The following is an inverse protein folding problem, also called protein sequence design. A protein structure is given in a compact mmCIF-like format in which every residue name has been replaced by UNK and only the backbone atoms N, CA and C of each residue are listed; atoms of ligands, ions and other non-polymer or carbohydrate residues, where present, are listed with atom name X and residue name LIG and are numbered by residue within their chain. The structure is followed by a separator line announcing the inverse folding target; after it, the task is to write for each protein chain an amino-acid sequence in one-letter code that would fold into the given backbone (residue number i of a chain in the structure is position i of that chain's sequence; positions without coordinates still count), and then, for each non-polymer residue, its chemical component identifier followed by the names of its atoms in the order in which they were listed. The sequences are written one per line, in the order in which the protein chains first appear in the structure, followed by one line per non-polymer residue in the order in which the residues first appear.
data_IF_013591204022
#
_entry.id   IF_013591204022
#
_cell.length_a   1.000
_cell.length_b   1.000
_cell.length_c   1.000
_cell.angle_alpha   90.00
_cell.angle_beta   90.00
_cell.angle_gamma   90.00
#
_symmetry.space_group_name_H-M   'P 1'
#
loop_
_entity.id
_entity.type
_entity.pdbx_description
1 polymer ?
#
# COMPACT_ATOMS: atom_id res chain seq x y z
N UNK A 1 13.99 -4.64 -10.40
CA UNK A 1 13.40 -4.22 -9.65
C UNK A 1 12.09 -4.61 -10.15
N UNK A 2 11.32 -5.06 -9.07
CA UNK A 2 9.26 -5.06 -10.03
C UNK A 2 8.54 -4.46 -8.59
N UNK A 3 7.88 -3.33 -8.75
CA UNK A 3 7.01 -2.33 -7.64
C UNK A 3 5.87 -2.65 -8.05
N UNK A 4 4.85 -3.63 -6.80
CA UNK A 4 3.51 -3.72 -6.56
C UNK A 4 2.99 -2.45 -5.79
N UNK A 5 2.25 -1.58 -5.93
CA UNK A 5 1.58 -1.04 -5.25
C UNK A 5 -0.16 -1.20 -4.86
N UNK A 6 -0.52 -1.23 -3.39
CA UNK A 6 -1.58 -1.10 -2.80
C UNK A 6 -1.97 -0.27 -2.59
N UNK A 7 -3.02 0.43 -2.58
CA UNK A 7 -4.19 1.54 -2.62
C UNK A 7 -5.29 1.86 -1.63
N UNK A 8 -6.29 2.41 -1.40
CA UNK A 8 -7.08 2.34 -1.07
C UNK A 8 -8.08 3.31 -0.97
N UNK A 9 -9.15 3.17 -1.26
CA UNK A 9 -10.25 4.17 -1.53
C UNK A 9 -10.17 5.09 -0.19
N UNK A 10 -10.08 5.08 1.05
CA UNK A 10 -10.11 5.28 2.30
C UNK A 10 -9.32 4.41 3.48
N UNK A 11 -9.08 5.29 4.91
CA UNK A 11 -8.51 4.66 5.89
C UNK A 11 -9.41 3.03 5.81
N UNK A 12 -9.02 2.05 6.37
CA UNK A 12 -9.47 1.03 7.09
C UNK A 12 -10.07 0.06 5.56
N UNK A 13 -9.99 0.06 4.43
CA UNK A 13 -10.77 -0.24 3.97
C UNK A 13 -10.06 -1.92 3.53
N UNK A 14 -8.80 -2.09 4.09
CA UNK A 14 -8.26 -3.76 3.79
C UNK A 14 -7.05 -3.36 2.90
N UNK A 15 -6.62 -2.22 3.03
CA UNK A 15 -4.71 -2.30 2.13
C UNK A 15 -3.78 -3.06 2.82
N UNK A 16 -3.92 -2.86 4.23
CA UNK A 16 -2.93 -4.15 4.80
C UNK A 16 -2.88 -5.62 4.19
N UNK A 17 -4.43 -6.06 4.27
CA UNK A 17 -4.46 -7.05 4.56
C UNK A 17 -4.60 -8.06 2.86
N UNK A 18 -5.00 -7.17 2.48
CA UNK A 18 -4.87 -7.14 0.65
C UNK A 18 -3.12 -7.56 0.37
N UNK A 19 -2.27 -6.87 1.28
CA UNK A 19 -1.23 -6.56 0.74
C UNK A 19 -0.40 -7.96 1.43
N UNK A 20 -0.70 -8.28 2.91
CA UNK A 20 -0.47 -9.75 3.43
C UNK A 20 -0.80 -10.57 2.94
N UNK A 21 -2.02 -10.52 2.03
CA UNK A 21 -2.56 -11.31 0.79
C UNK A 21 -1.26 -11.91 -0.39
N UNK A 22 -0.60 -10.72 -0.95
CA UNK A 22 -0.30 -10.77 -1.96
C UNK A 22 1.36 -11.09 -1.58
N UNK A 23 1.41 -10.81 -0.67
CA UNK A 23 3.33 -11.38 0.13
C UNK A 23 2.77 -12.69 0.44
N UNK A 24 2.29 -13.27 0.91
CA UNK A 24 2.18 -14.71 1.61
C UNK A 24 1.32 -15.97 0.08
N UNK A 25 1.14 -15.35 -0.88
CA UNK A 25 0.46 -15.87 -2.15
C UNK A 25 2.21 -16.24 -3.41
N UNK A 26 2.31 -15.06 -2.88
CA UNK A 26 4.03 -15.65 -3.96
C UNK A 26 5.63 -15.36 -3.08
N UNK A 27 5.36 -15.86 -2.48
CA UNK A 27 6.73 -16.15 -1.32
C UNK A 27 7.86 -16.40 -2.09
N UNK A 28 8.22 -16.79 -3.37
CA UNK A 28 9.24 -16.76 -4.37
C UNK A 28 10.11 -15.42 -4.71
N UNK A 29 9.03 -14.13 -4.54
CA UNK A 29 9.66 -12.92 -4.61
C UNK A 29 10.05 -12.41 -4.55
N UNK A 30 10.48 -12.99 -2.36
CA UNK A 30 10.98 -12.50 -1.45
C UNK A 30 10.98 -10.89 -1.46
N UNK A 31 9.76 -10.59 -0.59
CA UNK A 31 9.42 -9.53 -1.16
C UNK A 31 10.17 -8.64 0.01
N UNK A 32 10.19 -6.84 -0.31
CA UNK A 32 10.59 -5.89 0.79
C UNK A 32 9.33 -5.15 0.28
N UNK A 33 8.25 -4.98 1.90
CA UNK A 33 7.67 -4.53 1.74
C UNK A 33 7.45 -2.89 2.23
N UNK A 34 6.84 -1.80 2.08
CA UNK A 34 6.86 -0.37 2.92
C UNK A 34 5.62 -0.10 3.22
N UNK A 35 5.56 -0.09 4.09
CA UNK A 35 3.93 0.86 4.52
C UNK A 35 4.35 2.55 4.79
N UNK A 36 3.48 3.47 3.53
CA UNK A 36 3.86 4.91 3.98
C UNK A 36 2.97 5.13 4.67
N UNK A 37 3.11 6.53 5.76
CA UNK A 37 2.08 6.91 6.46
C UNK A 37 2.13 8.68 6.77
N UNK A 38 0.97 9.13 5.96
CA UNK A 38 1.72 10.94 5.71
C UNK A 38 0.38 10.90 6.95
N UNK A 39 1.09 11.82 7.45
CA UNK A 39 0.77 12.79 9.40
C UNK A 39 0.22 13.99 8.51
N UNK A 40 -0.81 14.74 9.47
CA UNK A 40 -0.85 16.54 9.56
C UNK A 40 -0.34 16.66 10.28
N UNK A 41 -0.52 17.94 10.42
CA UNK A 41 0.48 18.59 11.76
C UNK A 41 -0.04 17.98 13.11
N UNK A 42 1.08 18.48 13.99
CA UNK A 42 0.31 17.75 15.53
C UNK A 42 1.06 16.31 15.84
N UNK A 43 1.83 15.89 14.75
CA UNK A 43 2.15 14.32 14.81
C UNK A 43 3.47 14.28 14.36
N UNK A 44 4.12 13.43 14.93
CA UNK A 44 5.88 13.14 15.21
C UNK A 44 5.83 12.27 14.02
N UNK A 45 6.46 12.59 13.05
CA UNK A 45 7.21 11.18 11.98
C UNK A 45 7.99 10.34 12.39
N UNK A 46 8.65 10.40 13.72
CA UNK A 46 9.43 9.27 14.25
C UNK A 46 8.68 8.11 14.91
N UNK A 47 7.61 8.80 15.69
CA UNK A 47 7.15 7.69 16.50
C UNK A 47 5.34 7.54 16.30
N UNK A 48 4.68 8.62 16.02
CA UNK A 48 3.35 8.77 14.98
C UNK A 48 2.94 8.76 16.33
N UNK A 49 3.14 9.51 17.50
CA UNK A 49 2.56 10.36 18.26
C UNK A 49 2.25 11.83 18.16
N UNK A 50 1.19 12.50 18.80
CA UNK A 50 1.34 14.04 19.56
C UNK A 50 2.65 14.33 19.48
N UNK A 51 3.16 15.42 18.98
CA UNK A 51 4.66 15.79 19.23
C UNK A 51 4.52 17.57 19.73
N UNK A 52 5.06 18.03 20.41
CA UNK A 52 5.74 19.41 21.12
C UNK A 52 6.28 20.47 19.61
N UNK A 53 6.69 19.50 18.75
CA UNK A 53 7.32 20.03 17.34
C UNK A 53 6.43 20.70 17.13
N UNK A 54 6.57 22.21 16.87
CA UNK A 54 5.20 23.31 16.62
C UNK A 54 5.10 22.76 14.72
N UNK A 55 3.95 23.20 14.70
CA UNK A 55 3.51 22.99 13.60
C UNK A 55 4.16 24.25 12.32
N UNK A 56 5.44 24.45 12.82
CA UNK A 56 6.23 25.89 11.86
C UNK A 56 7.19 25.61 11.77
N UNK A 57 8.02 24.12 12.70
CA UNK A 57 9.71 23.88 12.07
C UNK A 57 9.52 22.30 12.71
N UNK A 58 9.47 21.74 11.13
CA UNK A 58 9.67 19.86 11.30
C UNK A 58 10.81 19.67 11.24
N UNK A 59 11.37 19.69 12.52
CA UNK A 59 12.76 19.07 13.01
C UNK A 59 12.29 17.39 12.67
N UNK A 60 11.60 16.79 12.48
CA UNK A 60 11.51 15.49 12.03
C UNK A 60 10.51 15.31 10.81
N UNK A 61 10.93 15.76 9.35
CA UNK A 61 9.64 16.04 8.61
C UNK A 61 9.38 14.10 7.83
N UNK A 62 10.52 13.58 8.47
CA UNK A 62 9.92 12.35 8.40
C UNK A 62 11.32 11.13 8.69
N UNK A 63 10.62 9.71 9.05
CA UNK A 63 11.08 8.76 9.60
C UNK A 63 10.72 7.52 9.37
N UNK A 64 11.99 6.55 8.89
CA UNK A 64 12.18 5.34 8.34
C UNK A 64 12.57 4.77 9.60
N UNK A 65 11.79 3.50 9.33
CA UNK A 65 12.14 1.95 10.76
C UNK A 65 11.77 0.88 10.40
N UNK A 66 12.65 0.01 10.48
CA UNK A 66 12.47 -1.67 9.98
C UNK A 66 11.79 -2.02 10.81
N UNK A 67 10.93 -2.67 10.80
CA UNK A 67 9.86 -3.74 11.40
C UNK A 67 10.85 -4.96 11.69
N UNK A 68 10.67 -5.52 12.90
CA UNK A 68 11.26 -6.26 13.01
C UNK A 68 11.06 -7.61 14.23
N UNK A 69 9.71 -6.94 14.41
CA UNK A 69 8.42 -8.21 15.52
C UNK A 69 7.34 -8.47 14.50
N UNK A 70 7.79 -9.51 14.21
CA UNK A 70 6.37 -10.34 13.72
C UNK A 70 5.33 -10.55 14.70
N UNK A 71 4.68 -10.55 15.81
CA UNK A 71 4.36 -10.90 16.55
C UNK A 71 3.51 -9.66 17.33
N UNK A 72 4.00 -8.61 16.69
CA UNK A 72 3.02 -6.97 16.71
C UNK A 72 1.94 -7.11 16.50
N UNK A 73 0.76 -6.29 16.42
CA UNK A 73 -0.47 -5.84 15.71
C UNK A 73 -0.30 -5.01 14.99
N UNK A 74 1.02 -4.32 14.12
CA UNK A 74 1.26 -3.86 13.96
C UNK A 74 0.96 -3.53 12.40
N UNK A 75 0.30 -2.77 11.16
CA UNK A 75 0.26 -3.36 9.78
C UNK A 75 1.73 -4.14 9.18
N UNK A 76 2.55 -3.66 10.00
CA UNK A 76 4.24 -3.55 9.66
C UNK A 76 4.68 -5.19 10.12
N UNK A 77 4.25 -5.45 11.37
CA UNK A 77 4.36 -6.84 12.13
C UNK A 77 3.23 -7.68 11.09
N UNK A 78 2.62 -7.29 10.66
CA UNK A 78 1.53 -8.49 10.02
C UNK A 78 2.06 -8.68 8.28
N UNK A 79 2.55 -7.47 7.79
CA UNK A 79 3.14 -7.61 6.83
C UNK A 79 4.56 -8.94 6.47
N UNK A 80 5.50 -8.42 7.68
CA UNK A 80 6.41 -9.08 8.37
C UNK A 80 6.10 -10.73 8.89
N UNK A 81 5.01 -10.63 8.90
CA UNK A 81 4.38 -12.37 9.59
C UNK A 81 3.40 -12.99 8.39
N UNK A 82 2.98 -12.12 7.21
CA UNK A 82 2.91 -12.76 6.16
C UNK A 82 3.94 -13.49 5.09
N UNK A 83 5.45 -13.03 5.66
CA UNK A 83 6.41 -13.46 4.54
C UNK A 83 7.24 -12.49 4.01
N UNK A 84 7.19 -11.40 3.99
CA UNK A 84 8.10 -10.16 3.95
C UNK A 84 9.29 -10.53 4.37
N UNK A 85 10.05 -10.44 3.55
CA UNK A 85 12.18 -10.95 3.57
C UNK A 85 12.07 -9.62 4.58
N UNK A 86 11.58 -8.36 4.38
CA UNK A 86 12.08 -6.73 5.11
C UNK A 86 10.69 -6.11 4.98
N UNK A 87 10.45 -5.35 6.28
CA UNK A 87 8.99 -4.47 6.28
C UNK A 87 9.91 -3.24 6.76
N UNK A 88 9.51 -2.23 6.08
CA UNK A 88 9.85 -0.91 6.67
C UNK A 88 8.48 0.12 6.81
N UNK A 89 8.54 0.71 7.52
CA UNK A 89 7.55 2.47 7.84
C UNK A 89 8.27 3.41 7.50
N UNK A 90 7.27 3.69 6.68
CA UNK A 90 7.91 5.69 6.18
C UNK A 90 6.96 6.53 6.47
N UNK A 91 7.09 7.09 7.74
CA UNK A 91 6.34 7.89 8.34
C UNK A 91 6.79 9.47 7.91
N UNK A 92 5.67 10.49 7.22
CA UNK A 92 6.16 11.35 6.29
C UNK A 92 5.21 12.38 6.61
N UNK A 93 5.43 13.83 6.91
CA UNK A 93 4.78 15.21 6.71
C UNK A 93 3.89 15.28 5.30
N UNK A 94 2.92 15.11 5.92
CA UNK A 94 2.10 15.73 4.53
C UNK A 94 3.02 16.50 3.70
N UNK A 95 2.79 16.42 2.40
CA UNK A 95 3.59 16.89 1.24
C UNK A 95 5.05 16.61 1.46
N UNK A 96 5.43 15.83 2.15
CA UNK A 96 7.16 15.72 2.31
C UNK A 96 7.33 14.44 1.69
N UNK A 97 6.45 13.95 0.81
CA UNK A 97 6.59 12.13 0.65
C UNK A 97 7.85 12.22 -0.51
N UNK A 98 8.07 13.51 -1.48
CA UNK A 98 9.14 13.53 -2.03
C UNK A 98 10.64 13.73 -1.66
N UNK A 99 10.61 14.13 -0.64
CA UNK A 99 11.95 14.33 0.13
C UNK A 99 12.41 13.16 0.78
N UNK A 100 11.35 12.27 1.31
CA UNK A 100 11.55 11.09 2.17
C UNK A 100 11.54 9.69 1.41
N UNK A 101 11.15 10.04 0.29
CA UNK A 101 10.91 8.48 -0.85
C UNK A 101 12.16 7.97 -1.04
N UNK A 102 13.49 8.98 -1.12
CA UNK A 102 14.88 8.04 -1.25
C UNK A 102 15.32 7.34 -0.39
N UNK A 103 14.61 7.77 1.02
CA UNK A 103 15.18 7.03 1.80
C UNK A 103 14.92 5.77 2.42
N UNK A 104 14.01 5.89 1.68
CA UNK A 104 13.23 4.32 1.14
C UNK A 104 13.79 3.39 0.50
N UNK A 105 14.00 4.27 -1.05
CA UNK A 105 14.60 3.49 -2.05
C UNK A 105 15.87 2.86 -1.65
N UNK A 106 16.93 3.34 -1.03
CA UNK A 106 17.90 3.27 -0.58
C UNK A 106 18.18 2.04 0.17
N UNK A 107 16.80 1.31 0.44
CA UNK A 107 16.87 -0.19 1.32
C UNK A 107 16.24 -0.80 0.68
N UNK A 108 15.56 -0.94 -0.28
CA UNK A 108 15.82 -2.11 -1.56
C UNK A 108 16.49 -2.14 -2.40
N UNK A 109 17.62 -3.31 -2.80
CA UNK A 109 18.70 -3.30 -3.73
C UNK A 109 17.58 -3.02 -5.34
N UNK A 110 18.18 -3.05 -6.33
CA UNK A 110 18.34 -2.72 -7.39
C UNK A 110 17.66 -3.79 -8.28
N UNK A 111 17.48 -5.11 -7.16
CA UNK A 111 16.99 -6.59 -7.88
C UNK A 111 15.49 -6.51 -6.85
N UNK A 112 15.38 -5.71 -6.14
CA UNK A 112 14.37 -5.95 -4.86
C UNK A 112 12.70 -6.71 -5.74
N UNK A 113 11.80 -6.96 -5.27
CA UNK A 113 10.33 -7.04 -5.38
C UNK A 113 10.02 -6.18 -4.27
N UNK A 114 9.49 -5.11 -4.49
CA UNK A 114 8.92 -4.22 -3.66
C UNK A 114 7.36 -3.93 -3.48
N UNK A 115 6.82 -4.28 -2.20
CA UNK A 115 5.75 -4.12 -2.13
C UNK A 115 4.95 -2.92 -1.37
N UNK A 116 4.07 -1.88 -1.78
CA UNK A 116 4.22 -0.35 -1.11
C UNK A 116 3.04 -0.59 -0.59
N UNK A 117 2.35 0.12 0.12
CA UNK A 117 0.89 0.03 0.83
C UNK A 117 1.03 1.80 0.77
N UNK A 118 0.56 2.74 -0.20
CA UNK A 118 0.25 4.03 -0.18
C UNK A 118 -0.41 4.09 -1.70
N UNK A 119 -1.55 5.42 -1.47
CA UNK A 119 -1.96 6.08 -2.98
C UNK A 119 -0.71 6.55 -3.91
N UNK A 120 -0.20 7.82 -2.40
CA UNK A 120 0.36 9.02 -2.79
C UNK A 120 1.80 8.98 -3.36
N UNK A 121 2.51 7.28 -3.25
CA UNK A 121 3.54 6.89 -3.87
C UNK A 121 3.75 7.21 -5.48
N UNK A 122 2.69 6.71 -5.94
CA UNK A 122 2.48 7.12 -7.52
C UNK A 122 2.52 8.17 -7.97
N UNK A 123 2.55 9.70 -7.26
CA UNK A 123 2.60 11.21 -7.90
C UNK A 123 4.79 11.10 -8.03
N UNK A 124 5.19 9.89 -7.65
CA UNK A 124 6.65 9.84 -7.45
C UNK A 124 7.37 8.59 -8.13
N UNK A 125 6.69 7.76 -8.36
CA UNK A 125 7.12 6.65 -9.11
C UNK A 125 5.94 5.51 -10.02
N UNK A 126 6.61 5.00 -11.20
CA UNK A 126 5.90 3.77 -11.69
C UNK A 126 5.62 2.37 -11.17
N UNK A 127 4.40 2.17 -10.90
CA UNK A 127 4.33 0.38 -10.53
C UNK A 127 4.28 -0.21 -11.84
N UNK A 128 4.45 -1.04 -11.63
CA UNK A 128 4.38 -2.81 -12.74
C UNK A 128 3.15 -3.45 -12.04
N UNK A 129 2.25 -2.96 -10.59
CA UNK A 129 0.67 -3.12 -10.81
C UNK A 129 0.58 -2.42 -9.74
N UNK A 130 -0.64 -1.55 -10.02
CA UNK A 130 -1.23 -0.60 -9.11
C UNK A 130 -2.43 -1.52 -8.70
N UNK A 131 -3.44 -1.92 -7.56
CA UNK A 131 -4.31 -2.27 -7.11
C UNK A 131 -4.78 -2.17 -5.98
N UNK A 132 -5.93 -0.66 -5.98
CA UNK A 132 -6.39 -0.16 -5.01
C UNK A 132 -7.83 -1.08 -4.52
N UNK A 133 -8.03 -0.84 -3.20
CA UNK A 133 -8.87 -1.67 -2.76
C UNK A 133 -9.99 -0.83 -2.22
N UNK A 134 -11.36 -1.21 -2.86
CA UNK A 134 -12.45 -0.43 -2.87
C UNK A 134 -13.49 -0.69 -2.31
N UNK A 135 -14.15 -0.12 -1.12
CA UNK A 135 -15.65 -0.53 -0.92
C UNK A 135 -16.38 -0.01 -1.25
N UNK A 136 -17.47 -0.88 -2.13
CA UNK A 136 -18.65 -0.33 -3.10
C UNK A 136 -19.86 0.01 -2.19
N UNK A 137 -19.93 -0.22 -0.75
CA UNK A 137 -20.88 0.22 0.36
C UNK A 137 -20.53 1.84 0.73
N UNK A 138 -19.16 2.06 0.40
CA UNK A 138 -18.58 3.55 0.88
C UNK A 138 -18.85 4.50 0.18
N UNK A 139 -19.19 5.70 0.33
CA UNK A 139 -19.20 6.58 -0.59
C UNK A 139 -17.84 7.75 -1.07
N UNK A 140 -17.50 7.50 0.62
CA UNK A 140 -16.24 8.69 0.72
C UNK A 140 -14.63 7.95 -0.04
N UNK A 141 -14.51 8.87 -0.45
CA UNK A 141 -12.82 8.73 -1.38
C UNK A 141 -11.76 9.49 -1.20
N UNK A 142 -10.65 9.26 -0.57
CA UNK A 142 -9.49 10.32 -0.23
C UNK A 142 -9.66 10.88 -1.53
N UNK A 143 -9.12 12.34 -1.42
CA UNK A 143 -9.19 12.70 -3.22
C UNK A 143 -7.53 12.23 -3.53
N UNK A 144 -6.83 11.80 -2.69
CA UNK A 144 -5.53 10.89 -3.63
C UNK A 144 -5.80 9.88 -4.07
N UNK A 145 -6.78 8.99 -3.17
CA UNK A 145 -7.89 7.86 -3.82
C UNK A 145 -8.61 7.90 -5.48
N UNK A 146 -9.22 9.10 -5.59
CA UNK A 146 -9.92 9.84 -6.66
C UNK A 146 -8.85 9.96 -7.93
N UNK A 147 -8.15 10.48 -7.71
CA UNK A 147 -6.93 11.11 -8.66
C UNK A 147 -6.36 10.05 -9.43
N UNK A 148 -6.02 8.97 -8.47
CA UNK A 148 -5.30 7.81 -8.86
C UNK A 148 -6.14 6.81 -9.57
N UNK A 149 -6.89 6.55 -9.38
CA UNK A 149 -8.15 5.44 -9.26
C UNK A 149 -7.90 4.81 -11.08
N UNK A 150 -7.80 5.75 -11.57
CA UNK A 150 -8.11 5.81 -13.39
C UNK A 150 -6.41 4.79 -13.83
N UNK A 151 -5.25 5.02 -12.65
CA UNK A 151 -3.94 4.34 -13.42
C UNK A 151 -4.11 2.91 -12.42
N UNK A 152 -5.19 2.19 -12.06
CA UNK A 152 -5.28 1.12 -11.29
C UNK A 152 -5.23 -0.07 -12.83
N UNK A 153 -4.13 -1.06 -12.32
CA UNK A 153 -4.08 -2.20 -13.36
C UNK A 153 -5.73 -3.11 -13.03
N UNK A 154 -5.98 -3.04 -11.62
CA UNK A 154 -6.96 -3.54 -11.23
C UNK A 154 -7.78 -3.59 -10.14
N UNK A 155 -8.80 -3.72 -10.03
CA UNK A 155 -9.60 -3.37 -8.78
C UNK A 155 -9.67 -4.46 -7.68
N UNK A 156 -9.61 -4.78 -5.89
CA UNK A 156 -10.09 -5.15 -5.54
C UNK A 156 -11.16 -4.58 -4.76
N UNK A 157 -12.05 -5.32 -4.99
CA UNK A 157 -13.52 -4.42 -4.51
C UNK A 157 -14.27 -5.70 -3.15
N UNK A 158 -14.49 -5.08 -1.82
CA UNK A 158 -15.23 -5.44 -1.01
C UNK A 158 -16.79 -4.82 -1.64
N UNK A 159 -17.42 -6.09 -1.20
CA UNK A 159 -18.87 -6.18 -0.65
C UNK A 159 -19.18 -6.22 -3.15
N UNK A 160 -18.30 -6.49 -3.69
CA UNK A 160 -18.84 -6.65 -4.99
C UNK A 160 -19.70 -7.73 -5.14
N UNK A 161 -20.93 -8.28 -5.41
CA UNK A 161 -21.47 -9.34 -5.29
C UNK A 161 -21.31 -10.08 -6.91
N UNK A 162 -20.20 -9.79 -7.90
CA UNK A 162 -19.81 -10.26 -9.29
C UNK A 162 -20.85 -9.94 -10.17
N UNK A 163 -21.30 -8.95 -9.96
CA UNK A 163 -22.18 -8.14 -10.77
C UNK A 163 -21.42 -7.65 -12.06
N UNK A 164 -20.92 -7.88 -13.27
CA UNK A 164 -20.15 -7.74 -14.42
C UNK A 164 -20.90 -7.00 -14.99
N UNK A 165 -22.54 -6.88 -15.25
CA UNK A 165 -22.70 -5.44 -15.35
C UNK A 165 -22.60 -3.98 -15.11
N UNK A 166 -21.64 -4.03 -14.22
CA UNK A 166 -21.42 -2.51 -13.97
C UNK A 166 -20.62 -2.27 -13.85
N UNK A 167 -19.11 -2.64 -14.05
CA UNK A 167 -17.97 -2.53 -14.77
C UNK A 167 -18.26 -1.60 -16.03
N UNK A 168 -17.37 -0.16 -16.20
CA UNK A 168 -17.57 0.40 -17.86
C UNK A 168 -16.76 -1.00 -18.75
N UNK A 169 -17.74 -0.90 -19.61
CA UNK A 169 -16.78 -1.54 -20.68
C UNK A 169 -15.07 -0.78 -21.55
N UNK A 170 -14.26 -1.56 -20.83
CA UNK A 170 -12.45 -1.36 -20.82
C UNK A 170 -12.09 -0.51 -19.87
N UNK A 171 -12.89 -0.53 -18.19
CA UNK A 171 -12.54 -0.50 -17.22
C UNK A 171 -11.42 -1.69 -16.81
N UNK A 172 -10.64 -1.48 -15.40
CA UNK A 172 -10.10 -2.16 -14.84
C UNK A 172 -10.90 -2.87 -14.57
N UNK A 173 -9.71 -4.83 -14.36
CA UNK A 173 -10.36 -5.87 -14.12
C UNK A 173 -10.55 -5.55 -12.59
N UNK A 174 -12.19 -6.15 -12.02
CA UNK A 174 -12.38 -6.14 -10.82
C UNK A 174 -12.20 -7.53 -10.08
N UNK A 175 -11.85 -7.45 -8.91
CA UNK A 175 -11.89 -8.95 -8.01
C UNK A 175 -12.66 -8.68 -7.00
N UNK A 176 -14.00 -9.63 -6.96
CA UNK A 176 -14.32 -9.72 -5.56
C UNK A 176 -13.75 -9.97 -4.87
N UNK A 177 -13.80 -8.96 -3.26
CA UNK A 177 -13.17 -9.51 -2.08
C UNK A 177 -14.42 -9.38 -0.84
N UNK A 178 -13.92 -10.55 0.14
CA UNK A 178 -14.90 -10.49 1.53
C UNK A 178 -13.83 -10.52 2.58
N UNK A 179 -14.12 -9.62 3.29
CA UNK A 179 -13.10 -9.75 4.96
C UNK A 179 -14.31 -11.32 5.41
N UNK A 180 -13.05 -11.87 6.14
CA UNK A 180 -11.27 -11.95 6.64
C UNK A 180 -11.03 -11.83 5.08
N UNK A 181 -10.92 -12.10 4.18
CA UNK A 181 -10.26 -12.50 2.91
C UNK A 181 -10.18 -11.41 1.78
N UNK A 182 -8.67 -10.85 1.98
CA UNK A 182 -9.32 -9.36 1.00
C UNK A 182 -8.00 -10.14 -0.44
N UNK A 183 -7.56 -11.34 -0.21
CA UNK A 183 -6.82 -11.45 -1.49
C UNK A 183 -6.72 -12.91 -1.80
N UNK A 184 -7.74 -12.60 -3.34
CA UNK A 184 -8.14 -14.40 -3.71
C UNK A 184 -6.76 -14.82 -4.39
N UNK A 185 -7.09 -15.98 -4.66
CA UNK A 185 -6.05 -16.84 -5.82
C UNK A 185 -5.77 -16.49 -7.38
N UNK A 186 -7.16 -15.61 -7.99
CA UNK A 186 -6.89 -14.90 -8.69
C UNK A 186 -6.66 -13.43 -8.95
N UNK A 187 -6.31 -13.19 -7.82
CA UNK A 187 -5.38 -11.58 -7.23
C UNK A 187 -4.26 -12.11 -7.03
N UNK A 188 -3.68 -13.26 -6.79
CA UNK A 188 -2.12 -13.35 -6.78
C UNK A 188 -1.96 -14.32 -8.51
N UNK A 189 -2.51 -14.76 -8.72
CA UNK A 189 -2.06 -15.16 -10.32
C UNK A 189 -2.24 -13.74 -10.69
N UNK A 190 -3.13 -13.18 -11.21
CA UNK A 190 -3.20 -11.40 -11.53
C UNK A 190 -1.50 -11.16 -11.36
N UNK A 191 -1.36 -10.90 -10.49
CA UNK A 191 -0.20 -9.70 -9.96
C UNK A 191 1.32 -10.83 -10.42
N UNK A 192 1.23 -12.17 -10.34
CA UNK A 192 2.47 -13.28 -10.78
C UNK A 192 2.66 -12.60 -12.21
N UNK A 193 1.57 -12.68 -13.35
CA UNK A 193 1.77 -13.00 -14.65
C UNK A 193 1.98 -11.46 -15.03
N UNK A 194 1.39 -10.11 -14.09
CA UNK A 194 1.81 -8.95 -14.84
C UNK A 194 3.36 -8.77 -14.26
N UNK A 195 4.00 -9.29 -13.35
CA UNK A 195 5.22 -9.49 -12.73
C UNK A 195 6.23 -10.08 -13.54
N UNK A 196 5.90 -11.28 -14.44
CA UNK A 196 6.72 -12.21 -15.44
C UNK A 196 6.94 -11.07 -16.63
N UNK A 197 6.23 -10.30 -17.24
CA UNK A 197 6.47 -10.04 -18.23
C UNK A 197 7.55 -8.33 -18.27
#
# INVERSE_FOLDING_TARGET
MKIVVVGGQSRDVGKTSLACGVIAGLPERNWTAVKITQFGHGFCARDGKTCDCSAGSPEHPYALSRELNADGETDTARMLRAGAREVYWLRVLQGRLKEALPLAADRWGSDANVLIESNSVLDYLEADVYLPVIDASVEDYKPSALRLLPRADALAVVGDQGNERTAPKGGPRRFAIAPPEYCSPEIVAFVRDRLAG
#
